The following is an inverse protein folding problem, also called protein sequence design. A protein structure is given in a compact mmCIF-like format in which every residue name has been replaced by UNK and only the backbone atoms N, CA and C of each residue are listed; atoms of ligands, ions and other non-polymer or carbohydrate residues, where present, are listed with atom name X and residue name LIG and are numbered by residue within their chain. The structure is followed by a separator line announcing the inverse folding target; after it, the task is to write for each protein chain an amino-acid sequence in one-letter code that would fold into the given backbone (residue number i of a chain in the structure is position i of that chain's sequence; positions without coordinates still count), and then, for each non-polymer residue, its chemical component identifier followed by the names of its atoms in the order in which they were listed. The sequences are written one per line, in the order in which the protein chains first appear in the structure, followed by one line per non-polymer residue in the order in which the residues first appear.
data_IF_860706684586
#
_entry.id   IF_860706684586
#
_cell.length_a   1.000
_cell.length_b   1.000
_cell.length_c   1.000
_cell.angle_alpha   90.00
_cell.angle_beta   90.00
_cell.angle_gamma   90.00
#
_symmetry.space_group_name_H-M   'P 1'
#
loop_
_entity.id
_entity.type
_entity.pdbx_description
1 polymer ?
#
# COMPACT_ATOMS: atom_id res chain seq x y z
N UNK A 1 6.68 -23.81 12.35
CA UNK A 1 7.08 -24.27 11.49
C UNK A 1 7.46 -22.72 10.92
N UNK A 2 8.92 -22.40 10.86
CA UNK A 2 8.99 -21.14 10.40
C UNK A 2 9.33 -21.21 8.54
N UNK A 3 8.07 -20.81 8.75
CA UNK A 3 7.85 -20.33 6.81
C UNK A 3 9.09 -19.33 6.05
N UNK A 4 9.99 -19.85 5.74
CA UNK A 4 10.71 -18.79 4.87
C UNK A 4 9.95 -18.15 3.93
N UNK A 5 9.63 -16.83 4.29
CA UNK A 5 8.50 -16.15 3.33
C UNK A 5 10.00 -15.12 2.66
N UNK A 6 10.45 -15.35 1.41
CA UNK A 6 10.62 -14.43 0.71
C UNK A 6 10.12 -13.42 0.34
N UNK A 7 10.93 -12.12 0.49
CA UNK A 7 10.54 -11.23 0.29
C UNK A 7 11.05 -9.94 -0.43
N UNK A 8 10.42 -9.77 -1.93
CA UNK A 8 10.47 -8.62 -2.69
C UNK A 8 10.10 -7.32 -2.13
N UNK A 9 10.88 -6.31 -1.91
CA UNK A 9 10.86 -4.93 -1.65
C UNK A 9 10.24 -4.44 -2.80
N UNK A 10 8.95 -3.13 -3.19
CA UNK A 10 8.66 -2.24 -4.23
C UNK A 10 8.90 -2.57 -5.36
N UNK A 11 7.76 -3.85 -5.82
CA UNK A 11 7.68 -4.44 -6.98
C UNK A 11 7.02 -3.54 -7.86
N UNK A 12 7.51 -3.37 -9.16
CA UNK A 12 7.00 -2.73 -9.98
C UNK A 12 5.55 -2.74 -10.14
N UNK A 13 4.54 -1.48 -10.54
CA UNK A 13 3.17 -1.17 -10.68
C UNK A 13 2.49 -2.73 -11.40
N UNK A 14 3.50 -2.86 -12.89
CA UNK A 14 2.65 -3.67 -13.85
C UNK A 14 3.06 -5.11 -13.38
N UNK A 15 3.80 -5.23 -12.45
CA UNK A 15 4.00 -6.82 -12.28
C UNK A 15 3.36 -6.91 -10.87
N UNK A 16 2.04 -6.46 -10.09
CA UNK A 16 1.40 -6.38 -9.03
C UNK A 16 -0.04 -6.62 -9.78
N UNK A 17 -0.57 -5.31 -10.44
CA UNK A 17 -1.72 -4.96 -11.26
C UNK A 17 -1.77 -5.58 -12.60
N UNK A 18 -2.88 -6.20 -12.97
CA UNK A 18 -3.15 -5.91 -14.37
C UNK A 18 -3.76 -4.92 -14.71
N UNK A 19 -4.56 -3.98 -14.06
CA UNK A 19 -4.81 -2.71 -14.52
C UNK A 19 -4.47 -1.34 -14.16
N UNK A 20 -3.98 -1.00 -14.86
CA UNK A 20 -3.36 0.74 -14.82
C UNK A 20 -4.32 1.74 -13.74
N UNK A 21 -5.58 1.59 -14.45
CA UNK A 21 -6.58 2.51 -13.70
C UNK A 21 -6.01 2.64 -11.84
N UNK A 22 -5.43 1.40 -11.72
CA UNK A 22 -5.59 1.48 -10.02
C UNK A 22 -4.49 2.22 -9.46
N UNK A 23 -3.33 2.84 -10.70
CA UNK A 23 -2.15 3.50 -10.19
C UNK A 23 -2.88 4.79 -9.41
N UNK A 24 -1.84 5.45 -8.98
CA UNK A 24 -2.45 6.59 -7.86
C UNK A 24 -3.50 6.34 -6.75
N UNK A 25 -4.25 5.17 -6.89
CA UNK A 25 -4.95 4.35 -5.83
C UNK A 25 -4.43 3.41 -5.11
N UNK A 26 -3.52 2.80 -5.54
CA UNK A 26 -2.96 1.85 -4.86
C UNK A 26 -1.56 1.33 -4.96
N UNK A 27 -0.46 1.40 -3.36
CA UNK A 27 0.98 1.41 -3.61
C UNK A 27 1.25 0.08 -3.58
N UNK A 28 2.44 -0.48 -3.90
CA UNK A 28 2.84 -2.06 -4.01
C UNK A 28 3.77 -2.01 -2.96
N UNK A 29 3.47 -3.03 -2.04
CA UNK A 29 4.53 -2.25 -0.73
C UNK A 29 5.57 -3.69 -0.71
N UNK A 30 5.35 -4.74 -0.82
CA UNK A 30 6.12 -5.80 -1.75
C UNK A 30 5.09 -7.09 -1.83
N UNK A 31 6.44 -7.77 -2.28
CA UNK A 31 5.68 -9.36 -2.61
C UNK A 31 6.30 -10.27 -1.99
N UNK A 32 5.41 -11.56 -1.67
CA UNK A 32 6.04 -12.08 -0.57
C UNK A 32 5.79 -13.85 -1.68
N UNK A 33 6.62 -14.89 -1.29
CA UNK A 33 6.65 -16.33 -1.90
C UNK A 33 6.72 -17.02 -0.66
N UNK A 34 5.87 -17.70 -0.45
CA UNK A 34 5.51 -19.30 0.51
C UNK A 34 5.70 -20.24 -0.21
N UNK A 35 7.22 -20.74 -0.84
CA UNK A 35 7.35 -21.51 -1.75
C UNK A 35 6.92 -22.81 -1.57
N UNK A 36 7.07 -23.39 0.09
CA UNK A 36 6.25 -24.27 0.57
C UNK A 36 4.99 -24.99 0.58
N UNK A 37 4.01 -23.47 0.52
CA UNK A 37 2.79 -23.58 0.59
C UNK A 37 2.31 -23.35 -0.59
N UNK A 38 2.76 -22.44 -1.33
CA UNK A 38 1.79 -22.13 -2.81
C UNK A 38 3.53 -21.58 -3.49
N UNK A 39 3.89 -22.79 -4.20
CA UNK A 39 4.80 -22.79 -4.69
C UNK A 39 4.52 -21.77 -6.19
N UNK A 40 3.17 -21.57 -6.53
CA UNK A 40 3.28 -20.88 -8.11
C UNK A 40 2.12 -19.93 -7.35
N UNK A 41 2.12 -19.24 -6.28
CA UNK A 41 1.49 -18.03 -6.11
C UNK A 41 2.66 -16.87 -5.92
N UNK A 42 2.25 -15.68 -6.03
CA UNK A 42 2.59 -14.58 -5.85
C UNK A 42 2.23 -13.50 -4.94
N UNK A 43 2.09 -13.26 -3.85
CA UNK A 43 0.75 -12.31 -3.12
C UNK A 43 1.86 -11.24 -2.94
N UNK A 44 1.11 -10.06 -2.61
CA UNK A 44 1.64 -8.47 -2.77
C UNK A 44 0.99 -7.69 -2.07
N UNK A 45 1.91 -7.22 -0.66
CA UNK A 45 0.84 -6.76 -0.11
C UNK A 45 0.61 -5.21 -0.64
N UNK A 46 -0.28 -4.61 -0.55
CA UNK A 46 -0.86 -3.21 -1.47
C UNK A 46 -1.79 -1.97 -0.02
N UNK A 47 -0.82 -1.02 -0.82
CA UNK A 47 -2.18 0.02 0.65
C UNK A 47 -2.93 1.03 -0.52
N UNK A 48 -3.85 1.41 0.20
CA UNK A 48 -4.33 2.44 -0.34
C UNK A 48 -4.27 3.61 -0.11
N UNK A 49 -2.95 3.93 0.93
CA UNK A 49 -3.09 4.99 1.23
C UNK A 49 -2.96 6.53 0.86
N UNK A 50 -3.29 7.48 0.97
CA UNK A 50 -3.05 8.71 0.28
C UNK A 50 -4.43 9.20 -0.54
N UNK A 51 -5.49 8.45 -0.52
CA UNK A 51 -6.52 8.51 -0.73
C UNK A 51 -8.01 8.26 0.63
N UNK A 52 -8.81 9.13 0.77
CA UNK A 52 -9.67 8.83 1.66
C UNK A 52 -10.68 7.78 0.97
N UNK A 53 -11.60 7.29 2.17
CA UNK A 53 -12.32 6.50 1.36
C UNK A 53 -13.76 6.70 1.86
N UNK A 54 -14.82 6.48 0.78
CA UNK A 54 -16.28 6.88 1.31
C UNK A 54 -16.95 5.43 2.08
N UNK A 55 -16.90 6.13 3.55
CA UNK A 55 -17.63 5.00 4.00
C UNK A 55 -18.56 4.89 4.20
N UNK A 56 -19.83 5.71 3.51
CA UNK A 56 -21.24 5.28 3.01
C UNK A 56 -21.22 4.84 1.78
N UNK A 57 -19.84 4.04 0.66
CA UNK A 57 -20.30 3.52 -0.51
C UNK A 57 -19.12 2.20 -0.12
N UNK A 58 -20.18 1.34 0.02
CA UNK A 58 -19.99 -0.24 0.22
C UNK A 58 -20.53 -1.12 -0.67
N UNK A 59 -19.41 -2.05 -1.10
CA UNK A 59 -19.41 -3.25 -2.46
C UNK A 59 -19.50 -4.39 -1.85
N UNK A 60 -19.64 -5.84 -2.41
CA UNK A 60 -19.20 -7.02 -1.46
C UNK A 60 -17.68 -6.76 -2.00
N UNK A 61 -17.04 -6.37 -2.85
CA UNK A 61 -15.66 -6.42 -3.36
C UNK A 61 -14.81 -5.29 -2.52
N UNK A 62 -15.19 -4.46 -2.18
CA UNK A 62 -14.61 -3.59 -1.76
C UNK A 62 -14.96 -2.54 -0.64
N UNK A 63 -14.75 -1.81 0.82
CA UNK A 63 -15.39 -1.23 1.64
C UNK A 63 -14.09 -0.37 2.29
N UNK A 64 -14.30 0.02 3.31
CA UNK A 64 -13.35 1.16 4.12
C UNK A 64 -12.17 0.24 4.97
N UNK A 65 -12.89 -0.85 5.09
CA UNK A 65 -11.84 -1.86 5.71
C UNK A 65 -11.25 -3.29 5.26
N UNK A 66 -11.61 -3.38 3.51
CA UNK A 66 -11.50 -3.96 2.64
C UNK A 66 -11.48 -3.64 1.41
N UNK A 67 -10.56 -4.69 0.90
CA UNK A 67 -10.72 -4.98 -0.67
C UNK A 67 -10.29 -6.58 -1.28
N UNK A 68 -11.11 -6.71 -2.13
CA UNK A 68 -10.82 -8.15 -2.81
C UNK A 68 -9.79 -8.15 -4.52
N UNK A 69 -8.91 -8.42 -4.44
CA UNK A 69 -8.86 -8.94 -5.79
C UNK A 69 -8.38 -10.83 -6.01
N UNK A 70 -8.80 -10.69 -7.13
CA UNK A 70 -8.70 -11.87 -8.27
C UNK A 70 -6.94 -11.95 -8.52
N UNK A 71 -6.58 -12.86 -8.30
CA UNK A 71 -5.11 -13.84 -8.55
C UNK A 71 -5.62 -14.01 -10.23
N UNK A 72 -5.28 -13.13 -10.90
CA UNK A 72 -4.73 -14.25 -12.45
C UNK A 72 -3.29 -13.88 -12.99
N UNK A 73 -2.84 -14.76 -14.16
CA UNK A 73 -1.35 -14.53 -13.81
C UNK A 73 -0.63 -14.10 -13.10
N UNK A 74 -0.79 -14.25 -11.44
CA UNK A 74 0.33 -13.99 -11.02
C UNK A 74 0.20 -12.60 -10.88
N UNK A 75 -0.83 -11.60 -11.21
CA UNK A 75 -1.17 -10.26 -11.05
C UNK A 75 -2.98 -10.16 -10.12
N UNK A 76 -2.88 -9.14 -9.43
CA UNK A 76 -4.15 -8.49 -8.77
C UNK A 76 -4.96 -7.81 -9.85
N UNK A 77 -6.02 -8.83 -10.25
CA UNK A 77 -7.20 -8.17 -10.98
C UNK A 77 -7.99 -7.70 -9.73
N UNK A 78 -8.79 -6.59 -9.93
CA UNK A 78 -9.65 -5.53 -8.64
C UNK A 78 -11.00 -5.52 -9.05
N UNK A 79 -11.21 -6.14 -8.93
CA UNK A 79 -12.77 -6.66 -8.60
C UNK A 79 -13.87 -5.47 -8.25
N UNK A 80 -13.73 -4.50 -7.30
CA UNK A 80 -13.97 -3.61 -6.77
C UNK A 80 -14.30 -2.16 -7.39
N UNK A 81 -14.61 -1.48 -6.58
CA UNK A 81 -15.46 0.31 -7.46
C UNK A 81 -14.66 1.01 -7.03
N UNK A 82 -13.43 1.23 -7.58
CA UNK A 82 -12.61 2.78 -8.10
C UNK A 82 -13.50 4.23 -6.99
N UNK A 83 -14.14 4.10 -7.28
CA UNK A 83 -15.52 5.11 -6.66
C UNK A 83 -15.48 5.02 -5.25
N UNK A 84 -15.41 4.44 -4.44
CA UNK A 84 -14.72 4.16 -3.11
C UNK A 84 -13.78 5.06 -2.74
N UNK A 85 -12.82 5.45 -3.51
CA UNK A 85 -11.26 6.27 -3.37
C UNK A 85 -11.72 7.68 -3.72
N UNK A 86 -11.89 8.57 -2.41
CA UNK A 86 -12.54 9.94 -2.57
C UNK A 86 -11.28 10.32 -3.60
N UNK A 87 -11.31 11.34 -5.03
CA UNK A 87 -10.02 11.94 -5.54
C UNK A 87 -9.74 10.86 -6.53
N UNK A 88 -10.30 9.68 -6.45
CA UNK A 88 -9.76 8.49 -7.89
C UNK A 88 -9.70 9.48 -9.31
N UNK A 89 -10.39 9.60 -10.13
CA UNK A 89 -10.40 10.60 -10.76
C UNK A 89 -9.33 11.73 -10.74
N UNK A 90 -8.73 11.84 -9.74
CA UNK A 90 -7.88 13.12 -9.72
C UNK A 90 -6.75 12.62 -9.89
N UNK A 91 -6.27 11.51 -8.54
CA UNK A 91 -5.20 10.69 -8.74
C UNK A 91 -4.67 9.91 -10.19
N UNK A 92 -5.85 9.60 -10.89
CA UNK A 92 -5.10 9.23 -12.54
C UNK A 92 -4.76 10.17 -13.40
N UNK A 93 -4.90 10.99 -13.10
CA UNK A 93 -4.70 12.44 -13.63
C UNK A 93 -3.07 12.91 -13.58
N UNK A 94 -3.38 13.00 -11.78
CA UNK A 94 -1.58 13.40 -10.99
C UNK A 94 -0.56 12.30 -10.79
N UNK A 95 -1.11 11.13 -11.12
CA UNK A 95 -0.06 10.31 -10.55
C UNK A 95 1.43 9.96 -11.54
N UNK A 96 1.13 10.08 -12.88
CA UNK A 96 1.93 10.07 -13.93
C UNK A 96 2.88 10.89 -13.70
N UNK A 97 2.42 12.53 -13.49
CA UNK A 97 2.94 13.80 -13.81
C UNK A 97 4.02 13.96 -12.42
N UNK A 98 3.61 13.18 -11.46
CA UNK A 98 3.98 12.99 -9.87
C UNK A 98 5.46 11.95 -9.97
N UNK A 99 4.96 11.20 -10.83
CA UNK A 99 6.34 9.77 -11.38
C UNK A 99 7.00 10.57 -12.09
N UNK A 100 6.73 11.48 -13.33
CA UNK A 100 7.64 12.12 -14.15
C UNK A 100 8.22 13.42 -13.47
N UNK A 101 7.55 13.74 -12.96
CA UNK A 101 8.66 14.79 -11.34
C UNK A 101 9.68 14.14 -10.90
N UNK A 102 8.74 13.28 -10.11
CA UNK A 102 10.04 12.99 -9.35
C UNK A 102 11.13 11.89 -9.67
N UNK A 103 10.99 11.12 -11.02
CA UNK A 103 11.93 10.87 -11.67
C UNK A 103 13.27 11.76 -12.03
N UNK A 104 12.96 13.45 -12.04
CA UNK A 104 13.44 14.03 -12.58
C UNK A 104 14.59 14.49 -11.40
N UNK A 105 13.83 15.02 -10.39
CA UNK A 105 14.20 15.32 -9.08
C UNK A 105 14.28 14.57 -8.03
N UNK A 106 14.09 13.86 -7.78
CA UNK A 106 13.73 12.61 -6.54
C UNK A 106 15.28 11.96 -6.35
N UNK A 107 16.13 12.33 -6.68
CA UNK A 107 17.72 12.06 -6.35
C UNK A 107 18.36 13.23 -5.16
N UNK A 108 18.27 14.50 -5.94
CA UNK A 108 17.79 15.74 -5.41
C UNK A 108 17.38 16.07 -3.97
N UNK A 109 15.90 15.24 -4.11
CA UNK A 109 15.29 15.15 -3.36
C UNK A 109 15.78 14.60 -1.94
N UNK A 110 16.10 13.20 -1.89
CA UNK A 110 17.12 12.30 -0.95
C UNK A 110 18.17 13.21 -0.70
N UNK A 111 18.95 13.78 -1.34
CA UNK A 111 20.44 13.86 -1.25
C UNK A 111 20.46 15.17 -0.26
N UNK A 112 19.61 16.06 -0.57
CA UNK A 112 19.05 17.37 0.06
C UNK A 112 17.97 17.46 1.31
N UNK A 113 17.70 16.11 1.73
CA UNK A 113 16.68 15.63 2.90
C UNK A 113 15.81 16.60 2.82
N UNK A 114 14.78 16.90 1.61
CA UNK A 114 13.51 17.82 1.25
C UNK A 114 12.72 17.19 2.12
N UNK A 115 11.96 18.16 2.93
CA UNK A 115 10.98 17.87 3.83
C UNK A 115 9.71 18.02 2.97
N UNK A 116 8.68 16.90 3.91
CA UNK A 116 7.45 17.02 2.87
C UNK A 116 6.61 18.00 2.96
N UNK A 117 6.64 19.07 3.52
CA UNK A 117 6.00 20.65 3.20
C UNK A 117 6.55 21.36 2.48
N UNK A 118 8.07 21.11 2.31
CA UNK A 118 8.65 21.86 1.03
C UNK A 118 8.30 21.11 -0.17
N UNK A 119 7.87 19.81 -0.21
CA UNK A 119 8.19 19.51 -1.62
C UNK A 119 6.27 19.53 -1.68
N UNK A 120 5.41 19.23 -0.96
CA UNK A 120 3.75 19.90 -1.01
C UNK A 120 4.13 21.38 -1.82
N UNK A 121 4.49 22.24 -1.65
CA UNK A 121 4.39 23.42 -1.30
C UNK A 121 5.20 23.80 -2.62
N UNK A 122 6.07 23.02 -3.25
CA UNK A 122 7.23 23.52 -4.52
C UNK A 122 5.88 22.90 -5.54
N UNK A 123 5.38 21.30 -5.45
CA UNK A 123 4.05 20.86 -6.29
C UNK A 123 2.77 21.75 -6.53
N UNK A 124 2.65 22.41 -5.42
CA UNK A 124 0.80 23.01 -5.09
C UNK A 124 0.97 24.09 -6.56
N UNK A 125 2.28 24.76 -6.28
CA UNK A 125 2.13 25.99 -6.98
C UNK A 125 2.21 26.03 -8.71
N UNK A 126 2.32 24.40 -9.24
CA UNK A 126 2.39 24.00 -10.50
C UNK A 126 0.74 23.41 -10.63
N UNK A 127 -0.15 23.10 -9.67
CA UNK A 127 -1.24 22.52 -9.90
C UNK A 127 -2.43 23.31 -10.12
N UNK A 128 -3.10 22.88 -10.96
CA UNK A 128 -4.63 23.30 -11.39
C UNK A 128 -5.93 23.75 -10.77
N UNK A 129 -6.63 24.01 -10.17
CA UNK A 129 -8.52 24.20 -10.02
C UNK A 129 -8.46 23.06 -9.50
N UNK A 130 -8.38 21.97 -10.88
CA UNK A 130 -9.51 20.82 -11.12
C UNK A 130 -8.34 19.34 -10.83
N UNK A 131 -7.11 19.55 -10.71
CA UNK A 131 -6.12 18.49 -10.23
C UNK A 131 -6.46 18.16 -9.01
N UNK A 132 -6.91 19.73 -8.05
CA UNK A 132 -6.66 19.81 -6.62
C UNK A 132 -8.51 19.75 -5.77
N UNK A 133 -9.02 19.24 -7.13
CA UNK A 133 -10.51 19.56 -6.33
C UNK A 133 -11.14 18.19 -5.78
N UNK A 134 -12.30 18.41 -4.69
CA UNK A 134 -13.02 17.32 -4.40
C UNK A 134 -12.09 15.68 -3.64
N UNK A 135 -10.49 16.43 -2.86
CA UNK A 135 -10.15 15.55 -2.25
C UNK A 135 -9.04 16.21 -1.33
N UNK A 136 -8.33 15.16 -0.43
CA UNK A 136 -7.05 15.82 0.28
C UNK A 136 -5.82 15.40 -0.42
N UNK A 137 -5.73 16.87 -0.99
CA UNK A 137 -4.39 16.60 -2.10
C UNK A 137 -2.67 16.58 -0.96
N UNK A 138 -3.04 17.45 0.38
CA UNK A 138 -2.11 17.00 1.08
C UNK A 138 -1.72 15.67 1.27
N UNK A 139 -2.64 15.00 2.01
CA UNK A 139 -2.41 13.50 2.29
C UNK A 139 -1.86 13.27 0.26
N UNK A 140 -2.11 13.21 -0.33
CA UNK A 140 -2.35 12.33 -1.31
C UNK A 140 -0.89 12.65 -1.81
N UNK A 141 -0.04 14.04 -1.91
CA UNK A 141 1.31 14.17 -2.49
C UNK A 141 2.31 14.07 -1.47
N UNK A 142 1.88 13.78 0.14
CA UNK A 142 3.00 13.33 1.11
C UNK A 142 2.91 11.95 1.38
N UNK A 143 1.37 11.22 1.08
CA UNK A 143 1.85 9.47 0.54
C UNK A 143 2.63 9.24 -0.38
N UNK A 144 2.02 9.92 -1.62
CA UNK A 144 3.34 9.78 -2.93
C UNK A 144 4.60 9.91 -2.16
N UNK A 145 4.91 11.07 -1.85
CA UNK A 145 6.67 11.66 -1.82
C UNK A 145 7.12 10.11 -0.95
N UNK A 146 6.38 10.15 0.21
CA UNK A 146 6.74 9.31 1.59
C UNK A 146 7.40 7.99 0.93
N UNK A 147 6.70 7.00 0.25
CA UNK A 147 6.98 6.05 -0.50
C UNK A 147 7.76 6.47 -1.48
N UNK A 148 7.61 7.20 -2.55
CA UNK A 148 9.01 7.27 -3.67
C UNK A 148 10.20 7.78 -2.64
N UNK A 149 10.18 7.94 -2.21
CA UNK A 149 11.78 8.38 -1.03
C UNK A 149 12.12 7.10 -0.69
N UNK A 150 11.12 6.74 0.57
CA UNK A 150 11.71 5.37 0.69
C UNK A 150 11.56 3.90 -0.78
N UNK A 151 10.79 3.93 -1.64
CA UNK A 151 11.32 2.96 -2.77
C UNK A 151 12.69 3.52 -3.36
N UNK A 152 13.06 5.10 -3.33
CA UNK A 152 14.62 5.36 -3.99
C UNK A 152 15.23 4.65 -3.64
N UNK A 153 15.31 4.87 -2.16
CA UNK A 153 16.61 4.79 -0.97
C UNK A 153 16.57 3.39 -0.98
N UNK A 154 15.51 2.10 -1.05
CA UNK A 154 15.94 0.85 -1.61
C UNK A 154 16.81 0.40 -2.69
N UNK A 155 16.09 1.42 -3.97
CA UNK A 155 17.27 0.56 -5.21
C UNK A 155 18.40 1.39 -5.21
N UNK A 156 18.77 2.64 -4.35
CA UNK A 156 19.75 3.15 -4.26
C UNK A 156 20.69 2.43 -3.34
N UNK A 157 20.67 1.55 -2.34
CA UNK A 157 21.18 1.22 -1.26
C UNK A 157 21.13 -0.45 -0.62
N UNK A 158 20.03 -1.02 -1.47
CA UNK A 158 19.38 -2.06 -1.11
C UNK A 158 19.10 -2.45 0.46
N UNK A 159 18.78 -1.47 0.97
CA UNK A 159 18.02 -1.75 2.19
C UNK A 159 17.00 -0.91 2.50
N UNK A 160 15.92 -1.55 3.50
CA UNK A 160 15.06 -0.70 3.88
C UNK A 160 15.41 -0.07 4.99
N UNK A 161 14.56 0.93 4.86
CA UNK A 161 14.17 2.22 5.63
C UNK A 161 13.26 3.22 5.80
N UNK A 162 12.93 3.53 6.80
CA UNK A 162 11.33 4.58 7.17
C UNK A 162 11.59 5.74 6.54
N UNK A 163 10.51 6.77 6.02
CA UNK A 163 11.04 7.93 5.78
C UNK A 163 11.42 9.19 6.65
N UNK A 164 11.22 9.21 8.06
CA UNK A 164 11.85 9.48 9.12
C UNK A 164 13.06 9.43 9.18
N UNK A 165 13.66 8.57 8.84
CA UNK A 165 15.12 8.21 9.28
C UNK A 165 15.80 8.80 7.61
N UNK A 166 15.33 8.71 7.18
CA UNK A 166 15.66 8.90 5.56
C UNK A 166 15.87 10.65 5.53
N UNK A 167 14.84 11.35 5.86
CA UNK A 167 14.44 12.56 5.77
C UNK A 167 14.67 13.46 7.08
N UNK A 168 14.08 13.08 8.24
CA UNK A 168 14.07 13.85 8.95
C UNK A 168 15.32 12.89 10.50
N UNK A 169 16.26 12.12 9.80
CA UNK A 169 17.46 11.93 10.56
C UNK A 169 17.01 11.17 12.03
N UNK A 170 15.51 11.16 12.29
CA UNK A 170 15.16 9.81 13.39
C UNK A 170 16.57 8.59 13.22
N UNK A 171 16.54 8.33 14.49
CA UNK A 171 17.35 6.98 14.81
C UNK A 171 16.66 5.94 14.22
N UNK A 172 17.29 5.29 13.39
CA UNK A 172 16.77 4.21 12.71
C UNK A 172 16.62 3.09 13.71
N UNK A 173 15.30 2.52 14.35
CA UNK A 173 15.53 1.22 15.54
C UNK A 173 16.79 0.34 14.92
N UNK A 174 17.24 -0.20 16.04
CA UNK A 174 18.49 -0.96 16.05
C UNK A 174 17.84 -2.40 15.57
N UNK A 175 16.98 -2.78 15.77
CA UNK A 175 15.94 -4.01 15.44
C UNK A 175 15.55 -3.94 13.65
N UNK A 176 16.51 -4.66 12.91
CA UNK A 176 15.56 -4.38 11.56
C UNK A 176 14.02 -4.59 10.94
N UNK A 177 13.19 -4.18 10.85
CA UNK A 177 11.79 -4.23 10.52
C UNK A 177 12.09 -6.22 9.63
N UNK A 178 10.90 -6.97 9.86
CA UNK A 178 10.94 -7.55 9.28
C UNK A 178 10.05 -7.90 7.97
N UNK A 179 9.27 -6.25 7.65
CA UNK A 179 8.72 -5.95 6.39
C UNK A 179 7.29 -6.45 6.97
N UNK A 180 7.14 -7.54 6.47
CA UNK A 180 5.82 -8.35 6.66
C UNK A 180 5.55 -9.22 8.38
N UNK A 181 5.05 -8.76 8.92
CA UNK A 181 4.80 -9.23 10.98
C UNK A 181 3.76 -10.74 10.39
N UNK A 182 4.12 -11.52 11.48
CA UNK A 182 2.82 -12.59 11.69
C UNK A 182 1.83 -11.93 12.38
N UNK A 183 0.86 -12.42 12.24
CA UNK A 183 -0.73 -11.87 13.01
C UNK A 183 -0.86 -13.27 13.35
N UNK A 184 -1.39 -13.17 14.57
CA UNK A 184 -1.92 -14.02 15.78
C UNK A 184 -3.87 -14.10 15.82
N UNK A 185 -4.16 -15.37 16.09
CA UNK A 185 -5.40 -15.41 15.87
C UNK A 185 -6.29 -14.38 16.74
N UNK A 186 -5.74 -14.15 18.06
CA UNK A 186 -6.03 -13.10 18.66
C UNK A 186 -5.94 -11.77 18.23
N UNK A 187 -5.00 -11.49 17.37
CA UNK A 187 -4.61 -10.13 16.58
C UNK A 187 -5.72 -10.08 15.21
N UNK A 188 -5.68 -11.17 14.78
CA UNK A 188 -6.56 -11.12 13.38
C UNK A 188 -8.19 -10.93 14.37
N UNK A 189 -8.75 -11.45 15.23
CA UNK A 189 -9.93 -11.56 15.99
C UNK A 189 -10.34 -10.27 16.81
N UNK A 190 -9.19 -9.27 16.56
CA UNK A 190 -9.15 -7.58 17.18
C UNK A 190 -8.79 -6.96 15.84
N UNK A 191 -7.95 -7.21 15.21
CA UNK A 191 -8.43 -6.32 14.05
C UNK A 191 -9.37 -6.71 12.42
N UNK A 192 -10.14 -7.79 12.77
CA UNK A 192 -11.63 -7.84 12.25
C UNK A 192 -12.60 -7.69 12.94
N UNK A 193 -12.78 -8.03 14.17
CA UNK A 193 -14.13 -7.21 14.77
C UNK A 193 -15.16 -8.03 14.72
N UNK A 194 -16.12 -7.50 15.02
CA UNK A 194 -17.84 -8.23 15.03
C UNK A 194 -18.71 -7.62 13.57
N UNK A 195 -17.59 -7.01 13.42
CA UNK A 195 -18.17 -6.50 12.00
C UNK A 195 -17.44 -7.40 10.57
N UNK A 196 -17.24 -8.55 11.15
CA UNK A 196 -16.75 -9.97 10.23
C UNK A 196 -17.89 -10.61 10.10
N UNK A 197 -19.37 -10.55 10.96
CA UNK A 197 -20.50 -11.38 10.79
C UNK A 197 -20.49 -12.02 9.67
N UNK A 198 -20.62 -10.67 8.48
CA UNK A 198 -20.88 -10.98 7.03
C UNK A 198 -20.07 -11.21 6.26
N UNK A 199 -18.58 -11.15 5.90
CA UNK A 199 -17.96 -11.54 5.21
C UNK A 199 -17.10 -12.71 5.41
N UNK A 200 -17.15 -12.30 7.15
CA UNK A 200 -16.34 -13.28 7.73
C UNK A 200 -16.71 -14.49 8.61
N UNK A 201 -18.27 -15.05 8.27
CA UNK A 201 -18.89 -16.22 8.48
C UNK A 201 -18.29 -17.60 7.15
N UNK A 202 -16.82 -16.66 6.41
CA UNK A 202 -15.94 -17.37 5.51
C UNK A 202 -14.30 -17.18 6.03
N UNK A 203 -14.22 -16.44 7.47
CA UNK A 203 -13.07 -16.21 7.52
C UNK A 203 -11.93 -17.95 8.29
N UNK A 204 -12.62 -18.85 8.01
CA UNK A 204 -12.10 -20.38 8.13
C UNK A 204 -11.55 -20.38 6.77
N UNK A 205 -12.18 -20.11 5.92
CA UNK A 205 -11.39 -20.28 4.48
C UNK A 205 -10.03 -19.58 3.97
N UNK A 206 -9.77 -18.64 4.82
CA UNK A 206 -8.67 -17.92 4.42
C UNK A 206 -7.04 -18.18 5.15
N UNK A 207 -6.60 -18.76 4.40
CA UNK A 207 -5.06 -17.94 4.78
C UNK A 207 -4.25 -17.51 5.27
N UNK A 208 -3.93 -16.81 6.44
CA UNK A 208 -3.03 -15.49 6.68
C UNK A 208 -1.48 -15.40 6.03
N UNK A 209 -1.46 -14.59 5.62
CA UNK A 209 -0.10 -14.49 5.19
C UNK A 209 0.40 -13.20 6.13
N UNK A 210 -0.05 -11.84 6.95
CA UNK A 210 0.94 -11.30 7.69
C UNK A 210 0.16 -10.14 7.72
N UNK A 211 0.89 -9.53 7.96
CA UNK A 211 0.60 -7.88 8.09
C UNK A 211 1.80 -6.80 7.32
N UNK A 212 1.20 -6.20 6.79
CA UNK A 212 2.55 -4.80 7.29
C UNK A 212 1.92 -3.59 8.03
N UNK A 213 2.91 -2.74 8.42
CA UNK A 213 2.75 -1.57 9.20
C UNK A 213 3.00 -0.37 8.12
N UNK A 214 1.70 0.38 8.21
CA UNK A 214 1.82 1.59 7.39
C UNK A 214 2.41 2.50 7.21
N UNK A 215 3.19 2.73 8.78
CA UNK A 215 4.36 3.96 9.54
C UNK A 215 5.82 3.37 8.21
N UNK A 216 6.01 2.35 8.49
CA UNK A 216 7.26 1.98 7.54
C UNK A 216 7.48 2.08 6.15
N UNK A 217 6.21 1.81 5.77
CA UNK A 217 6.54 2.27 4.20
C UNK A 217 5.52 3.75 4.16
N UNK A 218 5.54 4.59 4.39
CA UNK A 218 4.89 6.06 5.31
C UNK A 218 5.17 6.62 6.35
N UNK A 219 5.02 7.97 6.54
CA UNK A 219 5.09 8.48 7.95
C UNK A 219 3.83 8.26 9.13
N UNK A 220 2.81 7.99 7.81
CA UNK A 220 1.61 7.60 9.16
C UNK A 220 0.71 6.99 7.99
N UNK A 221 -0.46 6.26 8.11
CA UNK A 221 -1.55 5.34 7.41
C UNK A 221 -1.94 4.32 8.27
N UNK A 222 -2.77 3.40 7.36
CA UNK A 222 -2.95 2.29 7.79
C UNK A 222 -2.51 1.05 7.63
N UNK A 223 -2.31 0.58 8.36
CA UNK A 223 -1.74 -0.87 8.63
C UNK A 223 -2.51 -2.19 7.74
N UNK A 224 -2.08 -2.93 7.02
CA UNK A 224 -2.67 -4.16 6.07
C UNK A 224 -2.49 -5.73 6.06
N UNK A 225 -3.62 -6.40 6.70
CA UNK A 225 -3.37 -7.71 6.61
C UNK A 225 -3.80 -7.95 5.09
N UNK A 226 -3.09 -9.35 4.52
CA UNK A 226 -3.12 -9.86 3.67
C UNK A 226 -4.10 -11.68 3.97
N UNK A 227 -5.06 -11.55 3.45
CA UNK A 227 -5.22 -12.74 3.68
C UNK A 227 -5.86 -13.47 2.60
N UNK A 228 -5.26 -15.01 1.99
CA UNK A 228 -5.67 -15.88 1.02
C UNK A 228 -6.88 -16.63 0.58
N UNK A 229 -7.61 -16.84 0.06
CA UNK A 229 -8.49 -17.85 -0.03
C UNK A 229 -8.21 -18.82 -1.28
N UNK A 230 -8.32 -19.96 -0.75
CA UNK A 230 -7.46 -21.19 -1.42
C UNK A 230 -8.31 -22.09 -2.80
N UNK A 231 -9.76 -21.90 -2.58
CA UNK A 231 -10.68 -22.07 -2.87
C UNK A 231 -11.05 -21.51 -4.47
N UNK A 232 -10.95 -20.30 -3.93
CA UNK A 232 -11.45 -18.98 -5.19
C UNK A 232 -10.32 -18.43 -5.39
N UNK A 233 -9.09 -19.04 -5.37
CA UNK A 233 -7.81 -18.04 -5.37
C UNK A 233 -7.87 -16.20 -5.75
N UNK A 234 -8.50 -16.11 -4.07
CA UNK A 234 -8.90 -14.24 -4.32
C UNK A 234 -8.08 -13.79 -3.06
N UNK A 235 -7.55 -12.77 -2.84
CA UNK A 235 -7.04 -12.02 -1.87
C UNK A 235 -7.37 -10.97 -1.17
N UNK A 236 -7.72 -11.43 -0.01
CA UNK A 236 -8.60 -9.91 0.67
C UNK A 236 -7.53 -9.08 1.61
N UNK A 237 -7.53 -7.74 1.11
CA UNK A 237 -6.23 -6.90 2.01
C UNK A 237 -6.87 -6.40 3.05
N UNK A 238 -7.15 -6.53 4.31
CA UNK A 238 -7.69 -5.39 5.23
C UNK A 238 -6.70 -4.76 5.43
N UNK A 239 -8.00 -3.16 5.58
CA UNK A 239 -7.48 -2.13 5.96
C UNK A 239 -7.52 -2.21 7.55
N UNK A 240 -6.53 -1.27 8.52
CA UNK A 240 -6.84 -0.85 9.79
C UNK A 240 -6.11 0.09 10.07
N UNK A 241 -6.72 0.75 11.19
CA UNK A 241 -5.70 1.73 11.71
C UNK A 241 -4.97 1.45 12.90
N UNK A 242 -3.78 1.75 13.61
CA UNK A 242 -3.07 0.78 14.48
C UNK A 242 -3.01 2.28 15.84
#
# INVERSE_FOLDING_TARGET
MSTHLNINLYPSFTNVFADNTLKGIFYPLCTVENKNKYPNHLFHFVSSNGLWMNEDYVTKENNTSYTLFDIVDRKYHFAGDVRLYKGYAQAQLLFPRLEAEFEQNGKDYLKNRIKTKTYISILKQTLTPDEIKDFDIDYFLQTFYEYSINKLYFQLYGSFAKFRSIIDGWASNKTKSPVVYPVTTKELDYILGDSVQSATQKANHFDVLGRTAGEEFFTDGNDTVLLYDVETDKVLCWNFYS
#
